data_IF_462704761538
#
_entry.id   IF_462704761538
#
_cell.length_a   1.000
_cell.length_b   1.000
_cell.length_c   1.000
_cell.angle_alpha   90.00
_cell.angle_beta   90.00
_cell.angle_gamma   90.00
#
_symmetry.space_group_name_H-M   'P 1'
#
loop_
_entity.id
_entity.type
_entity.pdbx_description
1 polymer ?
#
# COMPACT_ATOMS: atom_id res chain seq x y z
N UNK A 1 11.24 11.73 57.96
CA UNK A 1 11.91 11.23 57.00
C UNK A 1 11.55 12.16 55.37
N UNK A 2 12.28 13.24 55.58
CA UNK A 2 12.14 13.89 54.40
C UNK A 2 13.39 14.35 53.43
N UNK A 3 13.93 13.77 53.38
CA UNK A 3 15.36 13.40 52.77
C UNK A 3 15.53 13.16 51.70
N UNK A 4 15.96 13.77 50.44
CA UNK A 4 16.34 13.39 49.48
C UNK A 4 17.61 12.61 49.29
N UNK A 5 17.66 11.68 49.00
CA UNK A 5 19.12 10.22 48.85
C UNK A 5 20.07 11.36 47.33
N UNK A 6 21.01 11.41 47.60
CA UNK A 6 22.28 11.96 46.30
C UNK A 6 23.32 11.07 47.11
N UNK A 7 24.28 10.88 45.58
CA UNK A 7 25.49 10.15 45.63
C UNK A 7 25.85 11.65 45.33
N UNK A 8 26.98 11.99 46.60
CA UNK A 8 27.66 13.30 46.55
C UNK A 8 26.68 14.52 45.95
N UNK A 9 26.51 15.12 45.42
CA UNK A 9 25.95 16.18 44.89
C UNK A 9 24.70 15.90 43.75
N UNK A 10 24.86 14.48 42.95
CA UNK A 10 23.82 14.11 42.07
C UNK A 10 22.68 13.53 42.76
N UNK A 11 21.38 13.69 42.79
CA UNK A 11 20.15 13.00 42.82
C UNK A 11 20.22 11.87 42.42
N UNK A 12 19.73 11.06 43.49
CA UNK A 12 19.63 9.37 43.04
C UNK A 12 18.51 8.94 43.08
N UNK A 13 18.08 8.10 42.88
CA UNK A 13 17.23 6.94 43.16
C UNK A 13 17.80 5.51 43.20
N UNK A 14 16.89 4.87 44.02
CA UNK A 14 16.53 3.47 43.92
C UNK A 14 15.47 2.44 43.25
N UNK A 15 15.61 2.05 42.60
CA UNK A 15 14.35 1.28 41.79
C UNK A 15 14.97 -0.05 42.00
N UNK A 16 13.95 -1.21 41.83
CA UNK A 16 14.27 -2.71 42.23
C UNK A 16 14.22 -2.99 40.66
N UNK A 17 14.97 -4.08 40.63
CA UNK A 17 15.25 -4.67 39.65
C UNK A 17 13.47 -5.23 39.11
N UNK A 18 12.74 -5.82 39.82
CA UNK A 18 11.36 -5.90 39.64
C UNK A 18 11.21 -4.94 38.35
N UNK A 19 10.95 -3.72 39.37
CA UNK A 19 9.95 -2.47 38.38
C UNK A 19 10.86 -1.98 37.11
N UNK A 20 12.23 -2.54 36.97
CA UNK A 20 12.79 -2.37 35.80
C UNK A 20 12.21 -3.36 34.58
N UNK A 21 12.06 -4.67 35.30
CA UNK A 21 11.70 -5.81 35.08
C UNK A 21 10.43 -5.69 34.47
N UNK A 22 9.56 -4.93 35.32
CA UNK A 22 7.96 -4.52 34.65
C UNK A 22 7.93 -3.00 33.65
N UNK A 23 8.68 -1.98 33.01
CA UNK A 23 9.06 -1.54 32.62
C UNK A 23 9.69 -1.88 31.19
N UNK A 24 10.26 -2.73 31.48
CA UNK A 24 10.74 -3.45 30.37
C UNK A 24 9.46 -4.64 29.38
N UNK A 25 8.67 -4.77 30.81
CA UNK A 25 7.86 -6.12 29.91
C UNK A 25 7.01 -5.12 29.58
N UNK A 26 6.74 -3.64 29.78
CA UNK A 26 5.58 -3.14 29.17
C UNK A 26 6.08 -2.92 27.76
N UNK A 27 7.28 -2.05 28.03
CA UNK A 27 7.87 -1.53 26.79
C UNK A 27 7.82 -2.35 25.69
N UNK A 28 7.84 -3.95 25.77
CA UNK A 28 8.07 -5.12 24.70
C UNK A 28 6.82 -5.11 24.40
N UNK A 29 5.60 -5.13 25.44
CA UNK A 29 4.05 -5.11 25.08
C UNK A 29 3.80 -4.43 24.22
N UNK A 30 3.88 -3.60 24.15
CA UNK A 30 3.60 -1.78 23.65
C UNK A 30 4.41 -1.85 22.00
N UNK A 31 5.66 -1.95 21.85
CA UNK A 31 6.61 -0.98 21.12
C UNK A 31 6.99 -2.71 20.34
N UNK A 32 6.91 -3.69 20.26
CA UNK A 32 7.54 -5.10 20.22
C UNK A 32 9.31 -4.99 20.52
N UNK A 33 9.56 -6.12 20.24
CA UNK A 33 11.04 -6.59 21.04
C UNK A 33 11.76 -6.17 20.53
N UNK A 34 12.34 -5.63 19.01
CA UNK A 34 13.33 -4.76 18.27
C UNK A 34 13.24 -3.31 18.58
N UNK A 35 12.21 -2.75 18.45
CA UNK A 35 11.53 -1.29 18.79
C UNK A 35 12.00 -1.05 20.98
N UNK A 36 11.65 -1.48 21.90
CA UNK A 36 12.10 -1.94 23.11
C UNK A 36 13.40 -2.07 23.28
N UNK A 37 14.32 -2.90 22.31
CA UNK A 37 15.84 -3.35 22.62
C UNK A 37 16.50 -1.83 21.95
N UNK A 38 16.04 -1.48 20.60
CA UNK A 38 16.66 0.13 20.38
C UNK A 38 16.63 0.91 21.42
N UNK A 39 14.92 1.17 21.90
CA UNK A 39 15.04 2.40 23.37
C UNK A 39 15.73 2.14 24.18
N UNK A 40 16.05 1.26 25.07
CA UNK A 40 16.46 0.37 26.23
C UNK A 40 18.14 0.79 26.05
N UNK A 41 18.89 0.33 24.75
CA UNK A 41 19.93 0.72 24.33
C UNK A 41 20.29 2.25 24.65
N UNK A 42 19.57 3.06 24.04
CA UNK A 42 19.62 4.66 23.68
C UNK A 42 19.38 5.19 25.14
N UNK A 43 18.87 4.24 26.05
CA UNK A 43 18.44 5.13 27.03
C UNK A 43 19.70 4.87 28.18
N UNK A 44 20.03 3.32 28.26
CA UNK A 44 21.40 2.96 28.81
C UNK A 44 22.42 3.77 28.11
N UNK A 45 22.77 3.68 27.01
CA UNK A 45 23.77 4.94 26.56
C UNK A 45 23.84 6.35 26.92
N UNK A 46 23.04 6.87 27.06
CA UNK A 46 22.52 8.45 27.62
C UNK A 46 23.03 7.68 29.32
N UNK A 47 22.65 6.99 30.27
CA UNK A 47 23.23 6.45 31.18
C UNK A 47 24.89 6.52 31.83
N UNK A 48 25.26 6.19 30.78
CA UNK A 48 26.52 5.57 30.73
C UNK A 48 27.34 6.91 30.24
N UNK A 49 27.05 8.11 29.26
CA UNK A 49 27.62 9.44 29.14
C UNK A 49 27.28 10.32 30.29
N UNK A 50 26.23 10.18 30.48
CA UNK A 50 26.07 11.30 31.96
C UNK A 50 26.77 10.45 33.40
N UNK A 51 26.97 9.41 33.27
CA UNK A 51 27.93 8.81 34.54
C UNK A 51 29.43 9.25 34.04
N UNK A 52 29.67 9.15 32.95
CA UNK A 52 31.24 8.86 32.55
C UNK A 52 31.49 10.82 32.99
N UNK A 53 30.55 11.85 32.61
CA UNK A 53 30.76 12.75 32.40
C UNK A 53 30.88 13.34 34.49
N UNK A 54 29.79 12.99 34.83
CA UNK A 54 29.75 13.26 36.79
C UNK A 54 30.70 12.29 37.26
N UNK A 55 31.24 11.29 37.18
CA UNK A 55 32.13 10.43 37.87
C UNK A 55 33.73 11.53 37.46
N UNK A 56 33.59 11.75 36.47
CA UNK A 56 35.13 12.52 35.55
C UNK A 56 35.39 13.72 36.83
N UNK A 57 34.31 14.54 37.07
CA UNK A 57 34.59 16.02 37.59
C UNK A 57 33.91 15.46 39.29
N UNK A 58 33.63 14.67 39.54
CA UNK A 58 32.92 14.17 40.79
C UNK A 58 34.60 13.42 41.84
N UNK A 59 35.50 13.27 41.07
CA UNK A 59 37.18 12.42 41.80
C UNK A 59 38.06 12.87 40.89
N UNK A 60 39.21 13.11 41.96
CA UNK A 60 40.37 13.22 41.41
C UNK A 60 41.02 12.01 40.80
N UNK A 61 41.30 11.72 39.59
CA UNK A 61 42.09 10.44 39.40
C UNK A 61 43.53 10.72 38.78
N UNK A 62 44.06 10.17 39.00
CA UNK A 62 45.53 9.94 39.03
C UNK A 62 45.69 9.60 37.41
N UNK A 63 44.71 7.87 37.07
CA UNK A 63 45.56 7.58 35.74
C UNK A 63 43.64 7.60 35.00
N UNK A 64 44.04 7.94 33.44
CA UNK A 64 42.58 8.11 32.77
C UNK A 64 42.33 6.11 32.87
N UNK A 65 43.12 5.24 32.99
CA UNK A 65 42.48 4.19 33.06
C UNK A 65 41.52 3.57 34.60
N UNK A 66 42.08 4.07 35.69
CA UNK A 66 41.10 4.08 36.36
C UNK A 66 40.13 4.63 36.44
N UNK A 67 39.70 5.79 35.76
CA UNK A 67 38.25 6.34 35.78
C UNK A 67 37.58 5.37 35.05
N UNK A 68 38.35 5.10 33.30
CA UNK A 68 37.49 4.03 32.68
C UNK A 68 37.08 2.53 33.76
N UNK A 69 37.85 2.00 34.39
CA UNK A 69 37.33 1.14 35.50
C UNK A 69 36.29 1.26 35.82
N UNK A 70 36.37 2.51 36.59
CA UNK A 70 35.12 3.40 37.47
C UNK A 70 33.48 3.09 37.08
N UNK A 71 33.25 3.00 35.80
CA UNK A 71 32.42 2.16 34.42
C UNK A 71 31.78 1.22 35.64
N UNK A 72 32.43 -0.36 35.73
CA UNK A 72 32.44 -1.28 35.91
C UNK A 72 32.44 -1.31 37.53
N UNK A 73 32.94 -0.65 38.33
CA UNK A 73 32.36 -0.47 39.94
C UNK A 73 31.56 -0.40 39.74
N UNK A 74 30.92 0.57 39.08
CA UNK A 74 29.11 1.55 39.47
C UNK A 74 28.46 0.49 38.59
N UNK A 75 28.96 -0.02 37.58
CA UNK A 75 27.35 -1.12 37.34
C UNK A 75 27.32 -2.07 38.73
N UNK A 76 28.47 -2.95 38.91
CA UNK A 76 28.60 -3.55 40.36
C UNK A 76 27.62 -2.62 41.47
N UNK A 77 27.95 -1.73 41.87
CA UNK A 77 27.33 -1.16 43.22
C UNK A 77 25.80 -0.86 43.07
N UNK A 78 26.11 -0.40 41.78
CA UNK A 78 24.06 -0.09 41.62
C UNK A 78 23.39 -1.50 41.58
N UNK A 79 24.14 -2.63 41.28
CA UNK A 79 23.54 -3.77 41.39
C UNK A 79 22.98 -4.32 40.43
N UNK A 80 23.78 -3.77 39.09
CA UNK A 80 23.23 -4.14 37.63
C UNK A 80 23.21 -4.94 37.30
N UNK A 81 25.01 -5.15 37.46
CA UNK A 81 25.74 -6.45 36.60
C UNK A 81 26.97 -6.83 37.44
N UNK A 82 27.86 -7.74 37.68
CA UNK A 82 28.89 -8.11 37.98
C UNK A 82 29.93 -8.41 37.11
N UNK A 83 30.78 -7.43 37.27
CA UNK A 83 31.95 -7.15 35.50
C UNK A 83 32.96 -7.96 35.95
N UNK A 84 33.54 -8.61 35.15
CA UNK A 84 34.98 -9.52 35.33
C UNK A 84 35.71 -9.46 33.84
N UNK A 85 36.80 -8.80 33.95
CA UNK A 85 37.39 -8.26 32.61
C UNK A 85 38.24 -9.22 32.10
N UNK A 86 38.37 -9.57 31.17
CA UNK A 86 39.47 -10.60 30.57
C UNK A 86 40.58 -9.81 30.35
N UNK A 87 40.37 -8.63 29.61
CA UNK A 87 41.17 -7.91 28.66
C UNK A 87 40.69 -6.18 28.45
N UNK A 88 41.31 -5.77 29.23
CA UNK A 88 41.04 -4.35 28.76
C UNK A 88 41.88 -2.67 27.92
N UNK A 89 42.52 -2.73 26.94
CA UNK A 89 43.20 -1.96 26.30
C UNK A 89 42.67 -0.63 25.53
N UNK A 90 43.37 0.10 26.81
CA UNK A 90 42.07 1.95 26.18
C UNK A 90 43.74 2.71 26.51
N UNK A 91 43.49 3.54 24.90
CA UNK A 91 44.74 4.71 24.79
C UNK A 91 44.10 6.04 24.22
N UNK A 92 43.90 6.53 25.21
CA UNK A 92 43.09 7.68 24.85
C UNK A 92 43.68 8.61 23.32
N UNK A 93 45.07 8.95 23.51
CA UNK A 93 45.89 9.66 22.71
C UNK A 93 46.05 9.39 21.63
N UNK A 94 46.30 7.08 21.62
CA UNK A 94 46.07 6.63 20.30
C UNK A 94 44.94 6.59 19.63
N UNK A 95 43.96 6.38 20.33
CA UNK A 95 42.66 6.35 19.90
C UNK A 95 42.28 5.11 20.46
N UNK A 96 43.24 3.70 20.45
CA UNK A 96 43.10 2.77 20.97
C UNK A 96 41.86 2.64 21.96
N UNK A 97 40.96 1.32 21.80
CA UNK A 97 40.09 1.00 23.00
C UNK A 97 39.88 -0.41 22.43
N UNK A 98 39.30 -1.79 23.51
CA UNK A 98 38.88 -2.53 23.25
C UNK A 98 38.82 -3.27 24.58
N UNK A 99 37.82 -3.51 25.02
CA UNK A 99 37.59 -4.08 26.18
C UNK A 99 36.83 -6.10 26.03
N UNK A 100 37.22 -6.94 26.98
CA UNK A 100 36.18 -8.18 26.74
C UNK A 100 36.69 -8.38 28.04
N UNK A 101 35.41 -9.19 28.69
CA UNK A 101 34.85 -9.73 29.70
C UNK A 101 33.15 -10.42 29.66
N UNK A 102 33.37 -11.24 30.84
CA UNK A 102 31.94 -11.72 31.55
C UNK A 102 30.90 -10.46 32.29
N UNK A 103 29.70 -10.72 32.18
CA UNK A 103 29.09 -10.19 32.96
C UNK A 103 28.34 -11.21 33.93
N UNK A 104 28.28 -11.39 35.00
CA UNK A 104 27.44 -12.04 36.07
C UNK A 104 26.59 -11.21 36.41
N UNK A 105 25.20 -11.77 37.29
CA UNK A 105 23.90 -11.80 37.78
C UNK A 105 23.43 -10.68 36.82
N UNK A 106 23.46 -10.20 35.66
CA UNK A 106 22.78 -9.14 35.10
C UNK A 106 21.28 -9.15 35.34
N UNK A 107 21.19 -8.15 36.03
CA UNK A 107 19.50 -7.91 36.46
C UNK A 107 18.49 -8.04 35.23
N UNK A 108 19.09 -7.62 33.95
CA UNK A 108 18.22 -7.89 32.53
C UNK A 108 17.92 -9.45 32.33
N UNK A 109 18.79 -9.65 31.90
CA UNK A 109 18.64 -11.30 32.08
C UNK A 109 17.82 -12.16 32.73
N UNK A 110 18.17 -12.32 33.90
CA UNK A 110 17.22 -12.69 35.11
C UNK A 110 15.81 -11.88 34.85
N UNK A 111 15.24 -10.58 34.90
CA UNK A 111 13.81 -10.04 34.64
C UNK A 111 13.58 -10.49 33.13
N UNK A 112 13.89 -10.78 32.44
CA UNK A 112 13.78 -10.94 30.92
C UNK A 112 13.54 -12.44 30.66
N UNK A 113 14.09 -12.92 31.75
CA UNK A 113 13.79 -14.82 31.66
C UNK A 113 12.86 -15.02 32.42
N UNK A 114 12.92 -14.25 33.86
CA UNK A 114 11.30 -14.69 34.50
C UNK A 114 9.51 -13.76 33.84
N UNK A 115 9.76 -12.41 33.24
CA UNK A 115 8.93 -12.03 31.82
C UNK A 115 8.22 -12.63 30.94
N UNK A 116 9.33 -13.23 30.08
CA UNK A 116 9.66 -13.71 28.83
C UNK A 116 9.73 -15.00 28.29
N UNK A 117 11.00 -15.92 29.61
CA UNK A 117 11.37 -16.91 29.34
C UNK A 117 13.12 -16.56 28.56
N UNK A 118 13.36 -17.48 27.85
CA UNK A 118 14.94 -17.39 27.08
C UNK A 118 14.52 -16.90 25.73
N UNK A 119 14.93 -16.32 24.82
CA UNK A 119 14.73 -15.80 23.85
C UNK A 119 16.29 -16.50 22.89
N UNK A 120 15.78 -16.00 21.77
CA UNK A 120 17.10 -16.57 20.60
C UNK A 120 17.79 -15.44 20.17
N UNK A 121 18.03 -14.45 21.11
CA UNK A 121 18.84 -13.48 21.25
C UNK A 121 19.51 -12.99 22.15
N UNK A 122 20.52 -12.09 21.94
CA UNK A 122 21.02 -11.17 23.57
C UNK A 122 20.05 -10.11 24.05
N UNK A 123 19.86 -10.57 25.38
CA UNK A 123 18.68 -9.25 26.02
C UNK A 123 19.31 -8.34 26.60
N UNK A 124 20.69 -8.14 27.08
CA UNK A 124 20.78 -7.00 28.05
C UNK A 124 21.21 -5.34 27.31
N UNK A 125 20.10 -4.80 26.90
CA UNK A 125 20.37 -4.11 26.18
C UNK A 125 20.68 -2.86 26.60
N UNK A 126 19.72 -1.97 27.94
CA UNK A 126 20.55 -1.29 28.62
C UNK A 126 22.26 -1.57 29.48
N UNK A 127 22.12 -2.52 29.58
CA UNK A 127 23.80 -3.03 29.88
C UNK A 127 24.70 -2.46 28.78
N UNK A 128 24.37 -3.45 28.03
CA UNK A 128 25.00 -2.88 26.93
C UNK A 128 25.73 -1.10 26.28
N UNK A 129 24.03 -0.34 26.28
CA UNK A 129 24.11 1.01 25.92
C UNK A 129 24.97 1.77 26.89
N UNK A 130 24.94 1.30 28.27
CA UNK A 130 25.57 2.23 29.37
C UNK A 130 26.79 2.25 28.86
N UNK A 131 27.84 0.97 28.72
CA UNK A 131 29.01 0.58 28.31
C UNK A 131 29.29 0.94 27.60
N UNK A 132 28.94 1.05 26.25
CA UNK A 132 29.28 1.78 25.18
C UNK A 132 28.85 3.33 25.46
N UNK A 133 27.76 4.29 26.16
CA UNK A 133 27.85 5.15 26.27
C UNK A 133 28.88 5.58 27.06
N UNK A 134 29.26 5.28 27.97
CA UNK A 134 30.90 5.56 28.94
C UNK A 134 32.13 5.57 28.20
N UNK A 135 32.20 4.14 27.68
CA UNK A 135 33.75 4.23 26.60
C UNK A 135 33.33 5.31 25.63
N UNK A 136 32.26 5.56 24.84
CA UNK A 136 32.57 6.69 23.57
C UNK A 136 32.66 8.09 24.32
N UNK A 137 32.17 8.33 25.49
CA UNK A 137 32.76 9.57 26.47
C UNK A 137 34.38 9.83 26.76
N UNK A 138 34.71 8.41 27.08
CA UNK A 138 36.21 8.14 27.68
C UNK A 138 37.10 8.42 26.35
N UNK A 139 36.75 7.43 25.27
CA UNK A 139 37.34 7.68 24.14
C UNK A 139 37.23 9.09 23.36
N UNK A 140 36.51 9.68 23.23
CA UNK A 140 35.49 10.69 22.66
C UNK A 140 35.21 10.39 21.18
N UNK A 141 35.27 9.21 20.84
CA UNK A 141 34.80 8.91 19.45
C UNK A 141 33.60 7.43 19.84
N UNK A 142 32.68 7.12 18.77
CA UNK A 142 32.17 5.65 19.05
C UNK A 142 32.39 4.41 19.35
N UNK A 143 31.94 4.06 20.79
CA UNK A 143 32.29 2.88 20.79
C UNK A 143 31.21 2.22 20.85
N UNK A 144 31.37 0.49 20.45
CA UNK A 144 30.31 0.01 19.99
C UNK A 144 30.15 -1.35 21.41
N UNK A 145 29.93 -2.11 21.58
CA UNK A 145 29.48 -2.80 22.84
C UNK A 145 28.30 -4.03 22.11
N UNK A 146 29.06 -5.24 22.28
CA UNK A 146 28.49 -6.68 21.63
C UNK A 146 28.34 -7.57 22.47
N UNK A 147 27.02 -7.60 23.05
CA UNK A 147 26.93 -9.32 23.80
C UNK A 147 26.76 -10.50 22.77
N UNK A 148 27.91 -10.79 23.43
CA UNK A 148 28.32 -12.27 22.42
C UNK A 148 27.81 -13.52 22.83
N UNK A 149 27.49 -13.66 23.85
CA UNK A 149 26.70 -15.03 25.00
C UNK A 149 26.56 -14.35 25.66
N UNK A 150 25.39 -14.87 26.23
CA UNK A 150 24.05 -14.22 27.57
C UNK A 150 22.99 -15.33 27.73
N UNK A 151 23.25 -14.96 29.12
CA UNK A 151 22.17 -15.74 29.95
C UNK A 151 20.63 -16.13 29.58
N UNK A 152 20.25 -14.09 28.87
CA UNK A 152 19.02 -14.44 28.45
C UNK A 152 18.78 -15.21 26.90
N UNK A 153 19.69 -15.52 26.14
CA UNK A 153 19.53 -16.19 25.23
C UNK A 153 19.71 -18.10 25.83
N UNK A 154 19.90 -18.66 26.67
CA UNK A 154 20.27 -19.81 27.71
C UNK A 154 22.15 -20.07 27.82
N UNK A 155 22.43 -19.20 27.25
CA UNK A 155 23.87 -19.29 27.51
C UNK A 155 24.47 -19.27 29.10
N UNK A 156 25.74 -19.90 29.47
CA UNK A 156 25.94 -20.16 30.68
C UNK A 156 26.48 -18.98 31.24
N UNK A 157 26.81 -17.83 30.83
CA UNK A 157 27.41 -16.17 31.29
C UNK A 157 27.01 -15.34 29.96
N UNK A 158 27.14 -14.44 30.06
CA UNK A 158 26.98 -13.16 29.41
C UNK A 158 28.49 -12.81 28.97
N UNK A 159 28.69 -12.70 28.02
CA UNK A 159 30.13 -12.32 27.21
C UNK A 159 30.25 -11.47 26.40
N UNK A 160 30.95 -10.13 26.68
CA UNK A 160 30.98 -9.01 25.68
C UNK A 160 32.40 -8.79 25.11
N UNK A 161 32.34 -7.97 24.25
CA UNK A 161 33.04 -7.47 23.75
C UNK A 161 32.74 -5.75 23.22
N UNK A 162 34.17 -4.88 23.63
CA UNK A 162 33.70 -3.68 23.65
C UNK A 162 34.68 -3.11 22.39
N UNK A 163 34.52 -2.40 21.34
CA UNK A 163 36.11 -1.53 20.43
C UNK A 163 34.93 -0.17 19.81
N UNK A 164 35.76 0.26 19.33
CA UNK A 164 35.37 1.58 18.26
C UNK A 164 34.19 0.68 17.11
N UNK A 165 33.88 1.55 16.12
CA UNK A 165 32.81 1.20 15.59
C UNK A 165 33.50 1.08 14.26
N UNK A 166 34.82 1.59 13.76
CA UNK A 166 35.91 0.99 12.95
C UNK A 166 36.80 -0.08 13.23
N UNK A 167 36.51 -0.44 14.22
CA UNK A 167 37.23 -1.93 14.77
C UNK A 167 36.26 -3.02 14.55
N UNK A 168 34.93 -3.07 13.94
CA UNK A 168 34.20 -4.15 13.99
C UNK A 168 33.82 -4.76 12.75
N UNK A 169 34.42 -4.27 11.40
CA UNK A 169 34.05 -3.87 10.33
C UNK A 169 32.54 -4.67 9.98
N UNK A 170 31.89 -5.75 9.14
CA UNK A 170 30.60 -5.61 8.93
C UNK A 170 30.16 -6.69 10.36
N UNK A 171 30.58 -7.19 11.11
CA UNK A 171 29.85 -7.58 12.05
C UNK A 171 28.61 -7.03 13.33
N UNK A 172 29.56 -5.59 13.34
CA UNK A 172 27.81 -4.80 13.85
C UNK A 172 27.26 -4.10 13.45
N UNK A 173 26.78 -4.41 11.98
CA UNK A 173 26.15 -3.85 10.74
C UNK A 173 24.58 -4.61 11.58
N UNK A 174 24.01 -5.27 12.20
CA UNK A 174 22.93 -5.72 12.74
C UNK A 174 22.69 -5.04 13.82
N UNK A 175 23.53 -4.26 14.26
CA UNK A 175 23.12 -3.89 15.99
C UNK A 175 23.17 -1.97 15.94
N UNK A 176 23.74 -1.84 14.59
CA UNK A 176 23.95 -0.05 14.18
C UNK A 176 22.98 0.50 14.23
N UNK A 177 21.80 -0.26 13.56
CA UNK A 177 20.18 0.04 14.14
C UNK A 177 19.71 0.95 15.08
N UNK A 178 20.06 -0.41 16.25
CA UNK A 178 19.65 0.05 17.61
C UNK A 178 19.45 1.29 18.25
N UNK A 179 20.50 2.48 17.75
CA UNK A 179 21.54 3.37 18.24
C UNK A 179 21.06 4.68 17.55
N UNK A 180 19.98 4.30 16.52
CA UNK A 180 19.28 5.33 15.59
C UNK A 180 18.11 5.68 15.90
N UNK A 181 17.90 7.13 16.77
CA UNK A 181 16.15 7.46 17.04
C UNK A 181 15.50 7.14 15.74
N UNK A 182 14.52 6.18 15.47
CA UNK A 182 13.56 6.17 14.79
C UNK A 182 12.20 7.00 15.31
N UNK A 183 11.79 7.62 14.62
CA UNK A 183 10.23 8.77 15.37
C UNK A 183 9.42 8.20 14.74
N UNK A 184 8.87 7.15 15.83
CA UNK A 184 7.67 6.40 16.02
C UNK A 184 6.08 7.08 15.38
N UNK A 185 6.45 8.46 15.90
CA UNK A 185 5.12 9.78 15.53
C UNK A 185 5.05 9.33 13.81
N UNK A 186 6.68 9.90 13.20
CA UNK A 186 6.51 9.73 11.84
C UNK A 186 6.13 8.69 10.74
N UNK A 187 6.55 7.81 11.16
CA UNK A 187 6.24 6.79 10.91
C UNK A 187 4.47 6.14 10.65
N UNK A 188 4.37 6.21 11.67
CA UNK A 188 2.98 5.99 11.95
C UNK A 188 1.62 7.09 10.74
N UNK A 189 2.18 8.24 11.40
CA UNK A 189 1.77 9.27 10.68
C UNK A 189 1.65 9.03 9.04
N UNK A 190 2.77 8.44 8.60
CA UNK A 190 2.66 8.30 7.56
C UNK A 190 1.88 7.33 6.82
N UNK A 191 1.81 6.05 7.54
CA UNK A 191 1.05 4.97 7.05
C UNK A 191 -0.58 4.96 6.94
N UNK A 192 -1.02 5.89 8.36
CA UNK A 192 -2.06 6.26 8.29
C UNK A 192 -2.69 7.23 6.86
N UNK A 193 -1.63 8.54 6.45
CA UNK A 193 -2.38 9.03 5.73
C UNK A 193 -1.84 8.18 4.29
N UNK A 194 -1.18 7.05 4.02
CA UNK A 194 -1.45 6.14 3.02
C UNK A 194 -2.64 5.48 3.36
N UNK A 195 -3.14 5.04 4.64
CA UNK A 195 -4.51 4.07 4.41
C UNK A 195 -5.48 4.84 4.32
N UNK A 196 -5.28 6.13 4.46
CA UNK A 196 -6.56 6.71 4.45
C UNK A 196 -6.75 7.35 2.43
N UNK A 197 -5.83 7.64 2.07
CA UNK A 197 -5.51 8.00 0.49
C UNK A 197 -6.39 6.22 -0.10
N UNK A 198 -5.70 5.52 0.37
CA UNK A 198 -6.44 4.55 -0.60
C UNK A 198 -7.83 4.25 -0.37
N UNK A 199 -8.27 4.21 0.91
CA UNK A 199 -10.14 4.30 1.41
C UNK A 199 -10.33 5.61 0.52
N UNK A 200 -9.65 6.60 0.37
CA UNK A 200 -10.46 8.01 -0.83
C UNK A 200 -10.44 7.31 -1.76
N UNK A 201 -9.37 6.38 -2.22
CA UNK A 201 -9.48 6.00 -4.19
C UNK A 201 -10.39 4.73 -4.32
N UNK A 202 -10.61 4.31 -3.23
CA UNK A 202 -11.56 3.03 -3.18
C UNK A 202 -13.49 3.28 -3.17
N UNK A 203 -13.52 4.69 -2.45
CA UNK A 203 -14.42 5.06 -2.03
C UNK A 203 -15.24 5.57 -3.52
N UNK A 204 -13.83 6.56 -4.56
CA UNK A 204 -14.37 6.59 -6.07
C UNK A 204 -14.82 5.95 -6.47
N UNK A 205 -13.84 4.79 -6.67
CA UNK A 205 -13.79 3.64 -7.64
C UNK A 205 -15.33 3.35 -7.14
N UNK A 206 -15.81 2.71 -6.27
CA UNK A 206 -16.95 2.43 -5.52
C UNK A 206 -18.54 3.23 -6.21
N UNK A 207 -18.36 4.52 -6.19
CA UNK A 207 -19.72 5.30 -6.14
C UNK A 207 -19.45 5.30 -7.97
N UNK A 208 -18.00 5.24 -8.35
CA UNK A 208 -18.11 5.06 -9.92
C UNK A 208 -18.76 4.00 -10.63
N UNK A 209 -19.04 2.86 -9.96
CA UNK A 209 -19.21 1.82 -10.00
C UNK A 209 -20.79 1.65 -9.87
N UNK A 210 -21.90 1.92 -8.96
CA UNK A 210 -22.86 1.94 -8.60
C UNK A 210 -23.53 2.90 -9.48
N UNK A 211 -22.69 3.99 -9.81
CA UNK A 211 -23.51 5.05 -10.93
C UNK A 211 -24.04 3.94 -12.42
N UNK A 212 -23.02 3.33 -12.61
CA UNK A 212 -22.88 2.51 -13.44
C UNK A 212 -23.61 1.56 -13.66
N UNK A 213 -23.78 0.59 -12.75
CA UNK A 213 -24.51 -0.13 -12.56
C UNK A 213 -26.62 0.07 -12.36
N UNK A 214 -26.65 1.50 -11.77
CA UNK A 214 -28.12 2.11 -11.99
C UNK A 214 -28.33 1.98 -13.58
N UNK A 215 -27.56 2.31 -14.21
CA UNK A 215 -27.83 3.18 -15.92
C UNK A 215 -28.45 1.53 -16.59
N UNK A 216 -27.57 0.17 -15.96
CA UNK A 216 -28.12 -1.45 -16.69
C UNK A 216 -30.01 -1.73 -16.09
N UNK A 217 -29.82 -1.37 -14.89
CA UNK A 217 -31.47 -1.80 -14.17
C UNK A 217 -32.65 -1.34 -14.78
N UNK A 218 -32.32 0.09 -15.30
CA UNK A 218 -33.52 1.10 -15.60
C UNK A 218 -33.96 0.42 -16.92
N UNK A 219 -33.28 -0.31 -17.78
CA UNK A 219 -33.71 -0.94 -19.32
C UNK A 219 -33.88 -0.10 -20.16
N UNK A 220 -33.44 1.25 -20.40
CA UNK A 220 -32.52 2.13 -21.30
C UNK A 220 -31.90 1.66 -22.14
N UNK A 221 -32.08 1.86 -23.21
CA UNK A 221 -31.62 1.33 -24.86
C UNK A 221 -30.31 2.28 -24.69
N UNK A 222 -29.79 1.99 -25.67
CA UNK A 222 -28.28 2.60 -26.35
C UNK A 222 -28.44 4.31 -26.01
N UNK A 223 -29.32 5.15 -26.66
CA UNK A 223 -29.62 6.24 -26.67
C UNK A 223 -29.47 6.94 -25.09
N UNK A 224 -30.15 6.21 -24.28
CA UNK A 224 -30.34 6.70 -22.91
C UNK A 224 -29.07 6.63 -22.64
N UNK A 225 -28.31 6.09 -22.43
CA UNK A 225 -26.78 5.93 -22.36
C UNK A 225 -26.21 7.36 -22.97
N UNK A 226 -26.08 7.04 -23.34
CA UNK A 226 -25.49 8.33 -24.45
C UNK A 226 -25.81 9.53 -24.07
N UNK A 227 -27.42 9.86 -24.08
CA UNK A 227 -27.80 10.92 -23.03
C UNK A 227 -27.54 11.36 -21.56
N UNK A 228 -27.03 10.28 -20.85
CA UNK A 228 -26.87 10.03 -19.48
C UNK A 228 -25.17 10.40 -19.25
N UNK A 229 -24.38 10.07 -20.57
CA UNK A 229 -23.20 10.16 -20.43
C UNK A 229 -22.47 12.03 -20.40
N UNK A 230 -23.62 12.56 -22.10
CA UNK A 230 -23.58 13.56 -22.13
C UNK A 230 -23.98 14.46 -21.23
N UNK A 231 -25.02 14.31 -20.70
CA UNK A 231 -25.96 15.42 -19.61
C UNK A 231 -24.41 15.10 -18.01
N UNK A 232 -24.21 14.03 -18.07
CA UNK A 232 -23.58 13.96 -16.83
C UNK A 232 -22.21 14.65 -16.91
N UNK A 233 -21.15 14.69 -18.15
CA UNK A 233 -20.49 15.30 -18.71
C UNK A 233 -20.29 16.54 -19.05
N UNK A 234 -21.59 17.22 -19.31
CA UNK A 234 -21.66 18.22 -20.14
C UNK A 234 -21.18 18.57 -21.44
N UNK A 235 -20.44 17.52 -21.93
CA UNK A 235 -20.01 17.39 -23.01
C UNK A 235 -20.18 16.34 -24.56
N UNK A 236 -20.53 17.40 -25.63
CA UNK A 236 -20.99 16.56 -26.84
C UNK A 236 -20.28 15.16 -27.15
N UNK A 237 -21.27 14.02 -27.38
CA UNK A 237 -21.09 12.50 -27.45
C UNK A 237 -21.56 12.00 -28.34
N UNK A 238 -20.95 11.21 -29.37
CA UNK A 238 -20.83 10.37 -30.60
C UNK A 238 -20.56 8.86 -30.38
N UNK A 239 -21.92 8.64 -30.71
CA UNK A 239 -21.89 6.95 -31.18
C UNK A 239 -21.93 6.14 -32.32
N UNK A 240 -20.77 5.52 -32.73
CA UNK A 240 -20.69 5.67 -34.06
C UNK A 240 -20.32 3.95 -34.02
N UNK A 241 -20.79 3.37 -35.74
CA UNK A 241 -20.42 1.70 -36.04
C UNK A 241 -19.12 1.67 -36.25
N UNK A 242 -18.62 0.64 -36.79
CA UNK A 242 -17.23 0.11 -36.99
C UNK A 242 -16.79 1.03 -38.04
N UNK A 243 -17.67 1.59 -38.86
CA UNK A 243 -16.94 2.60 -40.49
C UNK A 243 -17.20 3.71 -39.83
N UNK A 244 -17.28 4.43 -38.24
CA UNK A 244 -17.74 5.66 -38.12
C UNK A 244 -19.04 6.65 -38.46
N UNK A 245 -19.90 5.55 -39.19
CA UNK A 245 -21.04 6.49 -39.27
C UNK A 245 -22.04 6.68 -38.19
N UNK A 246 -22.46 7.06 -37.84
CA UNK A 246 -23.14 7.84 -36.22
C UNK A 246 -24.55 7.12 -36.20
N UNK A 247 -24.45 5.99 -35.17
CA UNK A 247 -25.79 5.32 -34.88
C UNK A 247 -26.23 6.79 -34.04
N UNK A 248 -25.66 7.29 -33.18
CA UNK A 248 -26.09 8.24 -31.93
C UNK A 248 -25.76 8.97 -31.70
N UNK A 249 -26.50 10.37 -30.95
CA UNK A 249 -25.70 11.53 -30.68
C UNK A 249 -26.42 12.32 -29.95
N UNK A 250 -25.33 13.33 -28.77
CA UNK A 250 -25.94 13.86 -27.88
C UNK A 250 -25.44 15.38 -28.01
N UNK A 251 -26.11 16.75 -27.68
CA UNK A 251 -25.30 17.90 -27.78
C UNK A 251 -25.42 18.19 -29.33
N UNK A 252 -24.57 19.75 -29.19
CA UNK A 252 -24.43 20.24 -30.81
C UNK A 252 -23.46 19.39 -31.34
N UNK A 253 -23.73 18.59 -32.04
CA UNK A 253 -22.39 17.49 -32.43
C UNK A 253 -22.03 17.55 -34.12
N UNK A 254 -21.17 18.24 -34.86
CA UNK A 254 -21.83 18.94 -36.41
C UNK A 254 -20.69 17.97 -36.48
N UNK A 255 -21.75 17.11 -37.74
CA UNK A 255 -20.85 15.85 -38.96
C UNK A 255 -19.79 16.41 -39.31
N UNK A 256 -19.02 15.56 -39.55
CA UNK A 256 -17.31 15.97 -40.26
C UNK A 256 -17.04 14.30 -41.03
N UNK A 257 -15.94 14.43 -41.81
CA UNK A 257 -15.65 13.38 -42.82
C UNK A 257 -14.90 12.30 -41.85
N UNK A 258 -14.81 11.90 -40.59
CA UNK A 258 -14.22 11.05 -39.43
C UNK A 258 -13.10 9.88 -40.33
N UNK A 259 -13.93 9.52 -41.17
CA UNK A 259 -13.70 8.13 -41.79
C UNK A 259 -12.34 8.37 -42.52
N UNK A 260 -12.39 9.50 -43.49
CA UNK A 260 -11.76 10.45 -44.57
C UNK A 260 -10.53 10.41 -43.46
N UNK A 261 -10.50 11.79 -42.75
CA UNK A 261 -9.40 11.12 -41.75
C UNK A 261 -8.60 10.26 -41.03
N UNK A 262 -9.36 8.70 -40.64
CA UNK A 262 -8.63 7.70 -40.14
C UNK A 262 -8.42 6.97 -41.33
N UNK A 263 -8.63 7.24 -42.51
CA UNK A 263 -8.14 6.35 -43.86
C UNK A 263 -7.02 6.76 -44.14
N UNK A 264 -7.16 8.28 -44.24
CA UNK A 264 -5.70 9.52 -44.15
C UNK A 264 -4.14 8.77 -43.39
N UNK A 265 -4.45 8.77 -42.09
CA UNK A 265 -3.72 8.84 -40.87
C UNK A 265 -3.13 7.14 -40.90
N UNK A 266 -4.19 6.47 -40.88
CA UNK A 266 -4.26 4.79 -41.07
C UNK A 266 -2.70 4.24 -42.10
N UNK A 267 -3.12 4.92 -43.58
CA UNK A 267 -2.36 5.02 -44.88
C UNK A 267 -0.86 5.87 -44.38
N UNK A 268 -0.48 6.88 -43.35
CA UNK A 268 0.76 7.43 -42.74
C UNK A 268 1.28 7.04 -41.87
N UNK A 269 0.52 5.65 -41.32
CA UNK A 269 0.83 4.77 -39.85
C UNK A 269 1.34 5.87 -38.40
N UNK A 270 -0.10 6.79 -38.59
CA UNK A 270 -0.04 7.84 -37.35
C UNK A 270 -0.38 6.39 -35.89
N UNK A 271 0.97 6.98 -34.82
CA UNK A 271 1.01 6.42 -33.77
C UNK A 271 -0.22 6.23 -32.76
N UNK A 272 -1.27 7.13 -32.61
CA UNK A 272 -2.44 7.13 -32.11
C UNK A 272 -3.25 6.23 -32.96
N UNK A 273 -3.47 6.28 -33.98
CA UNK A 273 -5.15 5.49 -34.88
C UNK A 273 -3.84 4.09 -34.64
N UNK A 274 -2.67 3.81 -34.58
CA UNK A 274 -2.48 2.37 -34.67
C UNK A 274 -2.76 1.92 -32.56
N UNK A 275 -2.51 2.64 -32.02
CA UNK A 275 -2.78 2.32 -30.97
C UNK A 275 -4.20 2.14 -30.31
N UNK A 276 -5.46 2.69 -31.23
CA UNK A 276 -6.66 2.60 -30.68
C UNK A 276 -7.15 1.13 -32.09
N UNK A 277 -6.66 1.26 -33.40
CA UNK A 277 -7.11 0.11 -33.93
C UNK A 277 -6.48 -1.13 -33.35
N UNK A 278 -4.92 -1.32 -33.18
CA UNK A 278 -3.98 -2.65 -32.94
C UNK A 278 -3.96 -2.81 -31.52
N UNK A 279 -3.93 -2.28 -30.64
CA UNK A 279 -4.05 -2.25 -29.31
C UNK A 279 -5.27 -1.74 -28.77
N UNK A 280 -6.49 -1.74 -28.77
CA UNK A 280 -7.75 -1.42 -28.71
C UNK A 280 -7.51 -0.31 -27.73
N UNK A 281 -6.68 0.69 -27.33
CA UNK A 281 -6.94 1.66 -26.97
C UNK A 281 -7.64 2.48 -27.09
N UNK A 282 -8.23 3.31 -25.50
CA UNK A 282 -9.13 4.96 -25.74
C UNK A 282 -7.44 5.73 -25.91
N UNK A 283 -7.71 6.72 -27.35
CA UNK A 283 -7.03 7.82 -27.53
C UNK A 283 -7.96 8.92 -28.02
N UNK A 284 -7.22 10.04 -27.87
CA UNK A 284 -7.40 11.66 -28.11
C UNK A 284 -6.85 11.99 -29.39
N UNK A 285 -8.01 12.24 -30.00
CA UNK A 285 -7.48 12.72 -31.41
C UNK A 285 -7.71 14.32 -31.52
N UNK A 286 -6.86 14.88 -32.35
CA UNK A 286 -6.92 16.52 -32.73
C UNK A 286 -7.43 16.68 -34.05
N UNK A 287 -8.38 17.12 -34.71
CA UNK A 287 -9.04 16.67 -36.27
C UNK A 287 -8.79 17.97 -36.58
N UNK A 288 -8.22 18.19 -37.51
CA UNK A 288 -8.05 19.87 -38.19
C UNK A 288 -9.48 20.02 -39.18
N UNK A 289 -9.45 21.48 -39.56
CA UNK A 289 -10.38 22.07 -40.63
C UNK A 289 -10.73 21.59 -41.11
N UNK A 290 -9.56 20.70 -42.26
CA UNK A 290 -9.74 20.07 -43.69
C UNK A 290 -10.86 18.82 -43.73
N UNK A 291 -11.27 18.22 -42.10
CA UNK A 291 -12.28 16.83 -42.36
C UNK A 291 -13.42 18.14 -41.85
N UNK A 292 -13.60 18.79 -41.84
CA UNK A 292 -14.56 19.89 -41.12
C UNK A 292 -14.95 20.69 -40.41
N UNK A 293 -14.10 20.62 -39.37
CA UNK A 293 -14.30 21.55 -38.16
C UNK A 293 -13.16 21.49 -37.21
N UNK A 294 -12.59 22.23 -36.21
CA UNK A 294 -10.89 21.99 -35.74
C UNK A 294 -11.91 21.25 -34.15
N UNK A 295 -11.41 19.98 -33.84
CA UNK A 295 -11.96 19.75 -32.70
C UNK A 295 -11.14 18.80 -31.84
N UNK A 296 -11.00 18.10 -30.90
CA UNK A 296 -10.34 17.17 -29.80
C UNK A 296 -11.89 15.96 -29.87
N UNK A 297 -11.45 14.90 -30.26
CA UNK A 297 -11.85 13.72 -29.79
C UNK A 297 -11.53 12.97 -28.80
N UNK A 298 -12.34 12.44 -27.69
CA UNK A 298 -12.02 11.27 -27.19
C UNK A 298 -12.34 9.90 -27.63
N UNK A 299 -11.77 9.24 -28.39
CA UNK A 299 -12.36 7.50 -28.47
C UNK A 299 -12.25 6.08 -27.44
N UNK A 300 -13.39 5.73 -27.64
CA UNK A 300 -13.19 4.50 -26.35
C UNK A 300 -13.66 3.58 -27.45
N UNK A 301 -13.18 2.47 -27.62
CA UNK A 301 -13.61 1.19 -28.32
C UNK A 301 -14.65 0.26 -27.80
N UNK A 302 -15.17 -0.05 -28.18
CA UNK A 302 -16.49 -0.61 -27.69
C UNK A 302 -16.43 -2.66 -28.55
N UNK A 303 -15.83 -3.55 -27.56
CA UNK A 303 -15.65 -4.60 -28.23
C UNK A 303 -16.43 -6.18 -27.48
N UNK A 304 -16.87 -6.62 -29.29
CA UNK A 304 -17.48 -8.01 -28.26
C UNK A 304 -16.80 -9.28 -29.21
N UNK A 305 -16.46 -10.32 -28.32
CA UNK A 305 -15.80 -11.25 -28.73
C UNK A 305 -14.34 -10.82 -29.43
N UNK A 306 -13.64 -9.78 -29.08
CA UNK A 306 -12.84 -9.60 -29.21
C UNK A 306 -12.64 -8.79 -30.76
N UNK A 307 -13.41 -8.39 -31.36
CA UNK A 307 -14.08 -7.82 -32.50
C UNK A 307 -14.30 -6.28 -32.13
N UNK A 308 -13.89 -5.00 -32.60
CA UNK A 308 -14.41 -3.67 -32.74
C UNK A 308 -15.85 -3.95 -33.38
N UNK A 309 -17.17 -3.35 -32.36
CA UNK A 309 -17.82 -3.32 -33.04
C UNK A 309 -18.71 -1.61 -33.00
N UNK A 310 -18.46 -1.03 -32.44
CA UNK A 310 -18.60 0.29 -32.14
C UNK A 310 -17.44 1.10 -31.07
N UNK A 311 -17.87 2.59 -31.95
CA UNK A 311 -16.83 3.73 -30.95
C UNK A 311 -17.45 4.60 -30.33
N UNK A 312 -17.68 4.97 -29.35
CA UNK A 312 -18.08 5.81 -28.70
C UNK A 312 -17.16 7.01 -28.14
N UNK A 313 -17.86 8.51 -28.24
CA UNK A 313 -16.65 9.42 -28.39
C UNK A 313 -17.07 10.59 -27.78
N UNK A 314 -16.41 11.25 -26.83
CA UNK A 314 -16.56 12.75 -26.80
C UNK A 314 -15.33 14.07 -27.60
N UNK A 315 -16.58 14.73 -27.51
CA UNK A 315 -16.06 15.89 -28.57
C UNK A 315 -15.64 17.54 -27.69
N UNK A 316 -14.45 18.20 -28.02
CA UNK A 316 -14.25 19.72 -27.61
C UNK A 316 -14.16 20.37 -28.83
N UNK A 317 -14.64 21.74 -29.16
CA UNK A 317 -13.97 22.37 -29.49
C UNK A 317 -12.44 23.05 -29.59
N UNK A 318 -11.92 22.95 -27.59
CA UNK A 318 -11.06 23.42 -27.04
C UNK A 318 -10.74 23.16 -25.73
N UNK A 319 -9.43 22.95 -25.65
CA UNK A 319 -9.47 22.12 -24.31
C UNK A 319 -8.84 20.41 -23.93
N UNK A 320 -8.43 20.34 -23.17
CA UNK A 320 -8.16 18.84 -22.64
C UNK A 320 -9.22 17.81 -22.19
N UNK A 321 -9.32 16.08 -22.05
CA UNK A 321 -9.90 15.80 -21.50
C UNK A 321 -8.91 15.19 -20.10
N UNK A 322 -10.15 15.40 -19.26
CA UNK A 322 -9.32 14.95 -17.74
C UNK A 322 -9.13 13.31 -17.75
N UNK A 323 -8.47 12.98 -16.19
CA UNK A 323 -8.75 11.84 -16.32
C UNK A 323 -9.85 10.96 -15.61
N UNK A 324 -10.83 12.10 -15.32
CA UNK A 324 -12.60 11.56 -14.97
C UNK A 324 -13.39 11.12 -15.93
N UNK A 325 -12.93 12.19 -17.31
CA UNK A 325 -13.72 11.63 -18.05
C UNK A 325 -12.87 10.61 -19.31
N UNK A 326 -11.94 10.64 -18.97
CA UNK A 326 -11.14 9.21 -19.18
C UNK A 326 -11.91 8.49 -18.62
N UNK A 327 -11.88 8.04 -17.49
CA UNK A 327 -12.27 6.48 -16.83
C UNK A 327 -13.94 6.80 -17.27
N UNK A 328 -14.70 7.45 -17.20
CA UNK A 328 -16.04 7.76 -17.66
C UNK A 328 -16.23 7.08 -19.14
N UNK A 329 -15.61 7.39 -19.87
CA UNK A 329 -16.27 6.74 -20.75
C UNK A 329 -15.34 5.57 -21.76
N UNK A 330 -14.27 5.50 -20.75
CA UNK A 330 -14.02 3.61 -20.86
C UNK A 330 -15.28 2.78 -20.62
N UNK A 331 -15.30 3.20 -19.30
CA UNK A 331 -16.46 2.15 -18.48
C UNK A 331 -17.67 2.47 -18.98
N UNK A 332 -18.18 3.43 -19.43
CA UNK A 332 -19.40 3.75 -20.21
C UNK A 332 -19.71 2.89 -21.76
N UNK A 333 -18.38 2.64 -22.63
CA UNK A 333 -17.68 1.63 -23.23
C UNK A 333 -18.25 0.65 -22.89
N UNK A 334 -17.75 -0.38 -21.68
CA UNK A 334 -18.29 -1.45 -21.77
C UNK A 334 -19.23 -1.62 -20.69
N UNK A 335 -20.58 -0.78 -20.32
CA UNK A 335 -21.82 -0.53 -20.41
C UNK A 335 -22.63 -0.93 -21.85
N UNK A 336 -21.98 -0.60 -22.65
CA UNK A 336 -22.53 -0.01 -23.81
C UNK A 336 -22.52 -1.98 -24.90
N UNK A 337 -21.01 -2.32 -24.29
CA UNK A 337 -20.45 -3.91 -24.44
C UNK A 337 -21.50 -4.56 -24.01
N UNK A 338 -22.06 -4.42 -22.79
CA UNK A 338 -23.18 -5.52 -22.33
C UNK A 338 -24.25 -5.06 -22.76
N UNK A 339 -25.07 -3.80 -22.67
CA UNK A 339 -26.34 -3.56 -23.26
C UNK A 339 -26.54 -4.57 -24.70
N UNK A 340 -25.36 -3.86 -25.52
CA UNK A 340 -25.85 -5.06 -27.01
C UNK A 340 -25.57 -6.87 -27.13
N UNK A 341 -25.03 -6.69 -26.27
CA UNK A 341 -24.84 -8.05 -25.82
C UNK A 341 -26.36 -9.03 -25.50
N UNK A 342 -26.53 -8.26 -24.26
CA UNK A 342 -28.04 -8.21 -24.14
C UNK A 342 -29.64 -8.36 -25.19
N UNK A 343 -29.13 -6.98 -25.87
CA UNK A 343 -30.11 -6.95 -26.90
C UNK A 343 -29.99 -8.02 -28.47
N UNK A 344 -28.68 -8.48 -28.50
CA UNK A 344 -28.93 -9.67 -28.96
C UNK A 344 -29.35 -11.06 -28.61
N UNK A 345 -28.78 -11.17 -27.25
CA UNK A 345 -29.69 -12.51 -26.41
C UNK A 345 -30.93 -12.03 -26.47
N UNK A 346 -31.40 -10.98 -26.49
CA UNK A 346 -33.11 -10.93 -26.35
C UNK A 346 -33.51 -11.30 -27.76
N UNK A 347 -32.56 -10.88 -28.85
CA UNK A 347 -33.21 -11.25 -30.39
C UNK A 347 -32.71 -12.67 -30.61
N UNK A 348 -32.05 -13.44 -30.26
CA UNK A 348 -31.41 -14.59 -30.85
C UNK A 348 -32.53 -15.46 -30.11
N UNK A 349 -32.94 -15.39 -28.56
CA UNK A 349 -34.04 -15.86 -27.76
C UNK A 349 -35.60 -15.75 -28.91
N UNK A 350 -36.01 -14.58 -28.85
CA UNK A 350 -36.84 -14.12 -30.22
C UNK A 350 -36.74 -14.74 -31.51
N UNK A 351 -35.96 -15.60 -31.81
CA UNK A 351 -35.92 -15.74 -33.71
C UNK A 351 -35.71 -17.40 -33.15
N UNK A 352 -35.09 -18.02 -31.98
CA UNK A 352 -35.30 -19.41 -32.00
C UNK A 352 -36.73 -19.99 -31.56
N UNK A 353 -37.31 -19.10 -30.50
CA UNK A 353 -39.00 -19.13 -30.34
C UNK A 353 -39.75 -19.01 -31.40
N UNK A 354 -39.41 -18.08 -32.44
CA UNK A 354 -40.36 -18.34 -33.70
C UNK A 354 -39.64 -19.61 -34.25
N UNK A 355 -38.65 -19.82 -34.42
CA UNK A 355 -38.55 -21.23 -35.50
C UNK A 355 -38.69 -22.60 -34.70
N UNK A 356 -39.00 -22.27 -33.27
CA UNK A 356 -39.50 -23.60 -32.58
C UNK A 356 -41.32 -23.70 -33.41
N UNK A 357 -41.70 -22.94 -32.93
CA UNK A 357 -43.24 -22.08 -33.17
C UNK A 357 -43.33 -22.66 -34.78
N UNK A 358 -42.58 -22.13 -36.05
CA UNK A 358 -42.83 -22.32 -37.09
C UNK A 358 -42.10 -24.09 -37.28
N UNK A 359 -41.73 -24.31 -36.68
CA UNK A 359 -41.29 -26.12 -37.01
C UNK A 359 -42.46 -26.38 -36.09
N UNK A 360 -42.83 -26.14 -35.11
CA UNK A 360 -44.03 -26.95 -34.06
C UNK A 360 -45.16 -26.88 -35.07
N UNK A 361 -45.87 -25.73 -35.79
CA UNK A 361 -46.57 -25.63 -37.00
C UNK A 361 -46.85 -26.49 -37.81
N UNK A 362 -45.35 -26.75 -38.74
CA UNK A 362 -45.41 -27.85 -39.38
C UNK A 362 -45.03 -29.25 -39.28
N UNK A 363 -45.83 -29.77 -38.45
CA UNK A 363 -46.12 -31.56 -37.69
C UNK A 363 -47.01 -31.40 -38.17
N UNK A 364 -47.39 -32.70 -38.54
CA UNK A 364 -48.78 -33.50 -38.60
C UNK A 364 -49.67 -33.67 -37.07
N UNK A 365 -48.76 -33.56 -36.09
CA UNK A 365 -48.66 -33.78 -34.40
C UNK A 365 -48.75 -32.50 -33.45
N UNK A 366 -48.77 -31.29 -33.69
CA UNK A 366 -48.65 -30.18 -32.80
C UNK A 366 -49.46 -30.22 -31.80
N UNK A 367 -48.42 -29.68 -30.74
CA UNK A 367 -49.02 -30.14 -29.46
C UNK A 367 -49.76 -28.58 -29.32
N UNK A 368 -50.85 -28.48 -29.19
CA UNK A 368 -51.70 -26.94 -29.10
C UNK A 368 -51.45 -26.13 -28.09
N UNK A 369 -50.99 -26.83 -26.46
CA UNK A 369 -50.76 -26.18 -25.57
C UNK A 369 -49.19 -25.89 -25.23
N UNK A 370 -47.99 -26.63 -26.25
CA UNK A 370 -46.91 -25.94 -26.60
C UNK A 370 -47.02 -24.48 -27.53
N UNK A 371 -47.99 -24.58 -28.61
CA UNK A 371 -47.93 -23.75 -29.77
C UNK A 371 -48.45 -22.22 -28.63
N UNK A 372 -49.45 -22.39 -28.52
CA UNK A 372 -50.35 -21.07 -26.90
C UNK A 372 -49.38 -20.46 -26.40
N UNK A 373 -48.46 -21.47 -25.76
CA UNK A 373 -47.14 -20.84 -24.81
C UNK A 373 -46.02 -20.43 -25.91
N UNK A 374 -45.77 -20.62 -26.54
CA UNK A 374 -44.90 -20.07 -27.75
C UNK A 374 -45.38 -18.68 -28.66
N UNK A 375 -46.98 -18.75 -29.03
CA UNK A 375 -47.48 -17.51 -29.58
C UNK A 375 -48.06 -16.61 -28.15
N UNK A 376 -47.76 -16.74 -26.64
CA UNK A 376 -47.81 -15.95 -26.07
C UNK A 376 -46.01 -15.01 -25.61
N UNK A 377 -45.57 -15.97 -26.47
CA UNK A 377 -43.92 -15.18 -26.00
C UNK A 377 -43.58 -14.76 -27.17
N UNK A 378 -43.89 -14.65 -28.31
CA UNK A 378 -43.78 -14.00 -29.53
C UNK A 378 -44.70 -13.31 -29.87
N UNK A 379 -45.78 -12.44 -29.29
CA UNK A 379 -46.66 -11.64 -29.26
C UNK A 379 -47.36 -11.14 -28.34
N UNK A 380 -46.66 -9.78 -28.00
CA UNK A 380 -47.35 -8.64 -26.75
C UNK A 380 -48.67 -8.51 -27.43
N UNK A 381 -49.23 -9.51 -26.88
CA UNK A 381 -50.97 -9.52 -26.83
C UNK A 381 -51.68 -8.94 -25.55
N UNK A 382 -52.16 -7.85 -25.84
CA UNK A 382 -53.70 -7.02 -25.13
C UNK A 382 -55.18 -8.38 -26.06
N UNK A 383 -55.64 -8.72 -24.97
CA UNK A 383 -56.17 -10.01 -24.95
C UNK A 383 -57.57 -10.02 -25.80
N UNK A 384 -57.70 -9.01 -26.82
CA UNK A 384 -58.93 -8.66 -27.25
C UNK A 384 -58.76 -8.78 -29.42
N UNK A 385 -57.77 -9.29 -29.28
CA UNK A 385 -57.68 -9.41 -31.23
C UNK A 385 -57.79 -10.71 -31.47
N UNK A 386 -58.17 -11.18 -31.92
CA UNK A 386 -58.26 -12.83 -32.59
C UNK A 386 -57.42 -12.82 -34.11
N UNK A 387 -56.43 -14.14 -34.22
CA UNK A 387 -55.71 -13.80 -35.53
C UNK A 387 -55.76 -15.00 -35.77
N UNK A 388 -56.75 -15.21 -36.93
CA UNK A 388 -57.43 -16.73 -37.72
C UNK A 388 -56.10 -16.75 -38.73
N UNK A 389 -55.07 -17.42 -38.33
CA UNK A 389 -54.16 -17.72 -39.28
C UNK A 389 -54.64 -19.23 -40.60
N UNK A 390 -55.82 -18.73 -41.24
CA UNK A 390 -56.25 -19.88 -42.21
C UNK A 390 -55.28 -20.74 -43.24
N UNK A 391 -54.67 -21.92 -42.25
CA UNK A 391 -53.95 -22.06 -43.41
C UNK A 391 -54.52 -23.57 -44.06
N UNK A 392 -54.99 -22.99 -44.89
CA UNK A 392 -55.55 -24.18 -46.03
C UNK A 392 -54.58 -25.01 -47.07
N UNK A 393 -54.56 -25.90 -46.90
CA UNK A 393 -54.60 -27.26 -47.55
C UNK A 393 -55.20 -27.96 -47.87
#
# INVERSE_FOLDING_TARGET
>A
MKERYFFKDRRTIFTGADSYGTLRKDLISVLGHERAKGFLLRYGWNCGVNDAKYIREMLPWEEELEWLLAASKIHSIEGTVLVDSIELRANKEKGEFYSEGYWYHSYEAEQHIKHFGHHHEPVCSTLIGYAGGYGSYYLGRRVVFKDVECVGKGDPYCRYIEKPIEDWGTEINDILPLYEEENLSIELDRAYRSIEKQKEDLKKALNINEKLSNVLIQGGGLAEIVRKLGESLKTPVAFDDQNFNRIESFGDYREHELMRYIQISNGKRDPLIQKLMTEKRTVELTISEDFGWRHKRLIALILLKNEICVYLSLVKEQGHFDEMEIITLERTANICAIQILHERSVIEVEQRVKGEFINELLLENSNKKSLLYQLKLICTFDSDKYVQMCLCF
#
